data_IF_056217611218
#
_entry.id   IF_056217611218
#
_cell.length_a   1.000
_cell.length_b   1.000
_cell.length_c   1.000
_cell.angle_alpha   90.00
_cell.angle_beta   90.00
_cell.angle_gamma   90.00
#
_symmetry.space_group_name_H-M   'P 1'
#
loop_
_entity.id
_entity.type
_entity.pdbx_description
1 polymer ?
#
# COMPACT_ATOMS: atom_id res chain seq x y z
N UNK A 1 -8.74 12.28 -7.28
CA UNK A 1 -8.74 12.80 -5.69
C UNK A 1 -6.86 12.78 -5.07
N UNK A 2 -6.86 13.50 -4.16
CA UNK A 2 -5.69 13.63 -3.46
C UNK A 2 -4.58 13.97 -4.19
N UNK A 3 -4.95 14.82 -5.71
CA UNK A 3 -3.24 14.79 -6.42
C UNK A 3 -2.71 15.91 -6.28
N UNK A 4 -1.00 15.73 -5.53
CA UNK A 4 -0.04 16.63 -5.09
C UNK A 4 0.05 16.66 -3.49
N UNK A 5 -1.19 15.83 -3.02
CA UNK A 5 -0.97 15.92 -1.34
C UNK A 5 0.31 16.00 -0.79
N UNK A 6 0.27 16.77 -0.10
CA UNK A 6 1.63 17.23 0.49
C UNK A 6 1.94 17.37 1.94
N UNK A 7 1.20 16.50 2.99
CA UNK A 7 1.28 16.73 4.47
C UNK A 7 -0.31 16.25 5.28
N UNK A 8 -1.11 16.65 4.64
CA UNK A 8 -2.53 16.73 4.81
C UNK A 8 -2.57 14.94 5.09
N UNK A 9 -4.21 14.40 5.81
CA UNK A 9 -4.73 12.96 5.83
C UNK A 9 -6.21 13.42 4.84
N UNK A 10 -6.38 12.39 4.20
CA UNK A 10 -7.73 12.08 3.36
C UNK A 10 -8.22 10.99 3.81
N UNK A 11 -9.57 11.37 4.82
CA UNK A 11 -10.43 9.98 4.76
C UNK A 11 -11.73 9.87 4.17
N UNK A 12 -11.72 8.68 2.81
CA UNK A 12 -12.97 8.60 1.99
C UNK A 12 -13.29 7.00 2.05
N UNK A 13 -15.24 6.83 2.86
CA UNK A 13 -16.14 6.20 3.18
C UNK A 13 -17.50 6.05 2.80
N UNK A 14 -18.10 5.32 2.08
CA UNK A 14 -19.81 5.59 2.02
C UNK A 14 -20.42 5.86 3.43
N UNK A 15 -21.47 6.47 2.83
CA UNK A 15 -22.49 7.30 3.99
C UNK A 15 -22.89 5.90 4.88
N UNK A 16 -22.70 5.72 6.28
CA UNK A 16 -22.76 4.74 6.91
C UNK A 16 -24.25 4.05 6.61
N UNK A 17 -25.35 4.27 6.28
CA UNK A 17 -26.61 3.83 6.07
C UNK A 17 -26.20 2.85 4.48
N UNK A 18 -25.42 3.46 3.86
CA UNK A 18 -25.49 2.79 2.37
C UNK A 18 -25.55 0.95 2.59
N UNK A 19 -26.22 0.36 1.42
CA UNK A 19 -26.69 -1.06 1.50
C UNK A 19 -26.04 -2.04 0.87
N UNK A 20 -24.88 -1.43 -0.18
CA UNK A 20 -23.72 -2.04 -0.93
C UNK A 20 -22.02 -2.61 -0.16
N UNK A 21 -22.11 -3.52 -0.77
CA UNK A 21 -20.76 -3.94 -0.07
C UNK A 21 -19.21 -2.55 -0.25
N UNK A 22 -18.48 -2.37 0.54
CA UNK A 22 -17.61 -1.08 -0.20
C UNK A 22 -16.91 -1.73 -0.68
N UNK A 23 -16.04 -2.94 -0.46
CA UNK A 23 -14.63 -3.53 -0.93
C UNK A 23 -14.94 -3.83 -2.05
N UNK A 24 -16.27 -3.76 -2.50
CA UNK A 24 -16.64 -4.24 -3.84
C UNK A 24 -17.34 -3.12 -4.84
N UNK A 25 -17.12 -2.08 -4.31
CA UNK A 25 -17.54 -0.50 -5.12
C UNK A 25 -16.23 0.34 -5.80
N UNK A 26 -16.46 1.21 -6.22
CA UNK A 26 -15.52 2.37 -6.39
C UNK A 26 -15.65 3.61 -5.99
N UNK A 27 -14.82 3.80 -4.80
CA UNK A 27 -15.26 5.15 -4.10
C UNK A 27 -14.17 6.61 -4.17
N UNK A 28 -12.96 5.92 -5.25
CA UNK A 28 -12.07 6.88 -5.40
C UNK A 28 -11.81 6.70 -7.33
N UNK A 29 -11.62 7.79 -8.10
CA UNK A 29 -11.70 7.40 -9.64
C UNK A 29 -10.26 7.24 -9.46
N UNK A 30 -9.88 6.87 -11.20
CA UNK A 30 -8.56 6.82 -11.40
C UNK A 30 -7.51 7.96 -11.31
N UNK A 31 -6.58 8.13 -11.50
CA UNK A 31 -5.37 9.02 -11.12
C UNK A 31 -4.69 9.18 -10.17
N UNK A 32 -5.73 8.85 -8.88
CA UNK A 32 -5.62 9.28 -7.46
C UNK A 32 -4.00 9.38 -6.76
N UNK A 33 -3.95 10.35 -6.09
CA UNK A 33 -2.62 10.76 -5.13
C UNK A 33 -1.39 10.94 -6.36
N UNK A 34 -2.25 11.39 -7.86
CA UNK A 34 -0.52 11.38 -8.51
C UNK A 34 -0.49 12.55 -8.04
N UNK A 35 1.20 12.12 -8.16
CA UNK A 35 2.94 12.97 -7.75
C UNK A 35 2.57 13.58 -6.51
N UNK A 36 1.80 13.11 -5.60
CA UNK A 36 1.23 13.38 -4.49
C UNK A 36 3.43 13.23 -3.49
N UNK A 37 3.73 14.05 -2.15
CA UNK A 37 4.80 14.25 -1.91
C UNK A 37 4.87 13.47 -0.45
N UNK A 38 3.57 14.29 0.73
CA UNK A 38 3.44 13.71 1.89
C UNK A 38 2.12 13.78 2.22
N UNK A 39 2.26 12.76 3.51
CA UNK A 39 0.49 12.71 3.55
C UNK A 39 -0.06 11.36 3.77
N UNK A 40 -1.19 11.48 4.28
CA UNK A 40 -1.85 9.76 4.64
C UNK A 40 -3.48 9.89 4.10
N UNK A 41 -4.04 8.58 3.63
CA UNK A 41 -5.02 8.57 2.32
C UNK A 41 -5.38 7.07 3.17
N UNK A 42 -6.91 6.90 3.44
CA UNK A 42 -7.33 5.76 3.95
C UNK A 42 -8.77 5.73 3.20
N UNK A 43 -9.05 5.22 2.38
CA UNK A 43 -10.28 4.49 1.59
C UNK A 43 -11.04 3.45 1.61
N UNK A 44 -12.11 3.40 1.92
CA UNK A 44 -13.02 2.43 2.55
C UNK A 44 -14.00 1.97 1.48
N UNK A 45 -12.91 1.48 0.26
CA UNK A 45 -13.71 0.85 -1.36
C UNK A 45 -12.71 0.98 -2.43
N UNK A 46 -12.88 0.52 -3.28
CA UNK A 46 -12.05 0.46 -4.76
C UNK A 46 -11.85 1.78 -5.34
N UNK A 47 -10.55 2.00 -5.36
CA UNK A 47 -9.70 3.03 -6.52
C UNK A 47 -10.04 2.32 -7.91
N UNK A 48 -10.19 3.39 -8.65
CA UNK A 48 -10.03 3.40 -10.38
C UNK A 48 -8.79 2.72 -10.46
N UNK A 49 -8.40 3.11 -11.75
CA UNK A 49 -7.35 2.87 -12.67
C UNK A 49 -5.63 4.07 -12.10
N UNK A 50 -4.33 3.68 -11.90
CA UNK A 50 -3.63 4.46 -12.06
C UNK A 50 -3.60 4.99 -10.91
N UNK A 51 -4.04 4.04 -9.63
CA UNK A 51 -4.18 4.78 -8.33
C UNK A 51 -2.38 4.73 -7.50
N UNK A 52 -2.34 5.66 -7.36
CA UNK A 52 -0.85 6.25 -6.45
C UNK A 52 0.40 6.27 -7.75
N UNK A 53 -0.24 7.37 -8.99
CA UNK A 53 0.82 7.04 -9.91
C UNK A 53 1.85 7.68 -9.59
N UNK A 54 3.41 7.76 -9.94
CA UNK A 54 4.12 8.63 -9.04
C UNK A 54 3.68 8.87 -7.92
N UNK A 55 3.64 8.57 -7.25
CA UNK A 55 3.28 8.52 -5.47
C UNK A 55 5.00 8.93 -4.93
N UNK A 56 5.46 9.76 -4.48
CA UNK A 56 6.31 10.19 -4.34
C UNK A 56 6.46 10.29 -2.76
N UNK A 57 5.54 10.01 -1.60
CA UNK A 57 6.06 10.30 -0.46
C UNK A 57 4.79 9.99 0.57
N UNK A 58 3.15 9.87 -0.19
CA UNK A 58 2.05 9.46 1.01
C UNK A 58 1.92 8.11 1.06
N UNK A 59 1.34 8.18 1.97
CA UNK A 59 0.82 6.63 3.02
C UNK A 59 -0.43 6.67 2.56
N UNK A 60 -1.15 5.73 1.93
CA UNK A 60 -2.07 4.97 1.69
C UNK A 60 -2.90 3.78 1.97
N UNK A 61 -3.81 3.81 2.25
CA UNK A 61 -5.10 2.47 3.01
C UNK A 61 -5.87 2.54 1.89
N UNK A 62 -6.30 1.48 0.67
CA UNK A 62 -7.07 1.34 0.17
C UNK A 62 -7.88 -0.35 -0.18
N UNK A 63 -9.01 -0.46 -0.42
CA UNK A 63 -9.59 -2.20 -0.31
C UNK A 63 -9.79 -2.51 -1.60
N UNK A 64 -9.24 -2.25 -2.71
CA UNK A 64 -8.94 -2.59 -3.96
C UNK A 64 -8.53 -1.57 -5.42
N UNK A 65 -7.81 -1.57 -6.04
CA UNK A 65 -7.06 -1.22 -7.25
C UNK A 65 -7.73 -1.33 -8.57
N UNK A 66 -7.59 -0.56 -9.33
CA UNK A 66 -7.53 -0.80 -11.11
C UNK A 66 -6.33 -0.95 -11.29
N UNK A 67 -6.53 -1.43 -12.72
CA UNK A 67 -5.14 -1.43 -13.57
C UNK A 67 -3.78 -0.67 -12.90
N UNK A 68 -2.50 -0.81 -13.37
CA UNK A 68 -1.38 0.36 -13.24
C UNK A 68 -1.30 0.73 -11.92
N UNK A 69 -1.84 0.39 -10.93
CA UNK A 69 -1.43 0.97 -9.42
C UNK A 69 -0.46 1.18 -9.03
N UNK A 70 0.39 1.86 -8.42
CA UNK A 70 1.49 2.46 -8.15
C UNK A 70 2.73 2.56 -9.30
N UNK A 71 2.14 2.87 -10.58
CA UNK A 71 3.05 3.25 -11.63
C UNK A 71 3.95 4.13 -11.29
N UNK A 72 5.24 3.73 -12.11
CA UNK A 72 5.78 5.52 -11.49
C UNK A 72 6.17 5.48 -10.03
N UNK A 73 5.74 5.05 -8.72
CA UNK A 73 6.12 5.25 -7.84
C UNK A 73 6.98 5.60 -7.16
N UNK A 74 7.61 6.51 -6.63
CA UNK A 74 9.17 6.76 -6.26
C UNK A 74 9.32 6.76 -4.95
N UNK A 75 9.07 6.87 -3.83
CA UNK A 75 8.17 6.55 -2.52
C UNK A 75 7.40 7.02 -2.12
N UNK A 76 7.01 6.46 -0.43
CA UNK A 76 5.89 6.61 0.01
C UNK A 76 5.57 5.26 0.09
N UNK A 77 4.28 4.47 0.94
CA UNK A 77 4.05 3.12 1.47
C UNK A 77 2.36 3.18 1.02
N UNK A 78 2.17 2.19 0.48
CA UNK A 78 0.76 1.64 -0.19
C UNK A 78 0.49 0.26 0.39
N UNK A 79 -0.96 -0.06 1.06
CA UNK A 79 -1.74 -0.89 1.54
C UNK A 79 -2.41 -1.55 1.30
N UNK A 80 -3.28 -2.07 -0.21
CA UNK A 80 -4.15 -2.74 -0.51
C UNK A 80 -4.80 -3.94 -0.34
N UNK A 81 -5.93 -3.66 0.53
CA UNK A 81 -6.79 -4.75 1.13
C UNK A 81 -8.00 -5.86 0.42
N UNK A 82 -7.62 -5.88 -1.08
CA UNK A 82 -8.02 -6.53 -1.71
C UNK A 82 -7.48 -6.60 -3.25
N UNK A 83 -8.57 -7.03 -4.00
CA UNK A 83 -7.89 -7.20 -5.52
C UNK A 83 -7.41 -5.90 -6.66
N UNK A 84 -6.03 -6.29 -7.48
CA UNK A 84 -5.30 -5.14 -8.20
C UNK A 84 -6.18 -5.61 -8.94
N UNK A 85 -5.83 -4.51 -10.13
CA UNK A 85 -5.77 -4.73 -11.57
C UNK A 85 -4.02 -5.06 -12.05
N UNK A 86 -4.18 -5.24 -13.47
CA UNK A 86 -2.97 -5.47 -14.33
C UNK A 86 -1.69 -4.67 -14.17
N UNK A 87 -0.80 -4.78 -14.50
CA UNK A 87 0.18 -3.92 -15.09
C UNK A 87 0.99 -3.22 -13.37
N UNK A 88 0.51 -3.82 -12.07
CA UNK A 88 0.67 -3.29 -10.70
C UNK A 88 2.10 -2.86 -10.63
N UNK A 89 2.78 -1.47 -10.04
CA UNK A 89 4.01 -1.20 -9.83
C UNK A 89 4.72 -1.37 -10.93
N UNK A 90 4.11 -0.90 -12.34
CA UNK A 90 5.01 -0.90 -13.65
C UNK A 90 6.28 0.50 -13.76
N UNK A 91 6.94 0.70 -13.35
CA UNK A 91 8.32 2.12 -13.24
C UNK A 91 8.35 2.26 -12.12
N UNK A 92 7.85 1.19 -11.11
CA UNK A 92 8.47 1.75 -9.59
C UNK A 92 9.33 1.51 -9.40
N UNK A 93 9.99 3.08 -9.45
CA UNK A 93 11.66 2.97 -8.74
C UNK A 93 12.08 3.30 -7.33
N UNK A 94 10.78 3.61 -6.33
CA UNK A 94 11.18 3.38 -4.47
C UNK A 94 9.58 3.84 -4.46
N UNK A 95 10.02 3.19 -2.93
CA UNK A 95 8.99 3.21 -1.96
C UNK A 95 8.60 1.26 -1.71
N UNK A 96 7.40 1.25 -0.82
CA UNK A 96 7.08 -0.42 -0.18
C UNK A 96 5.38 -0.27 -0.63
N UNK A 97 5.05 -1.42 -1.48
CA UNK A 97 3.50 -1.46 -1.40
C UNK A 97 3.84 -2.77 -1.12
N UNK A 98 2.05 -3.40 -0.02
CA UNK A 98 2.07 -4.69 0.49
C UNK A 98 0.40 -5.10 -0.15
N UNK A 99 0.00 -6.01 -0.62
CA UNK A 99 -1.51 -6.13 -1.46
C UNK A 99 -1.50 -7.72 -0.47
N UNK A 100 -2.77 -7.46 -0.26
CA UNK A 100 -3.65 -8.44 0.54
C UNK A 100 -4.19 -9.77 -0.37
N UNK A 101 -3.40 -10.34 -0.88
CA UNK A 101 -3.52 -11.77 -1.87
C UNK A 101 -3.74 -12.77 -1.50
N UNK A 102 -5.17 -13.02 -1.43
CA UNK A 102 -5.94 -14.02 -0.79
C UNK A 102 -6.21 -15.50 -1.89
N UNK A 103 -5.87 -14.51 -3.15
CA UNK A 103 -6.16 -16.08 -4.27
C UNK A 103 -4.78 -16.67 -4.58
N UNK A 104 -3.57 -15.66 -4.59
CA UNK A 104 -2.28 -16.04 -4.96
C UNK A 104 -2.02 -15.91 -6.33
N UNK A 105 -2.50 -14.70 -6.84
CA UNK A 105 -2.67 -14.36 -8.43
C UNK A 105 -1.98 -13.08 -8.52
N UNK A 106 -1.85 -12.48 -7.51
CA UNK A 106 -1.58 -11.21 -7.73
C UNK A 106 -0.29 -11.09 -8.42
N UNK A 107 0.95 -11.93 -8.32
CA UNK A 107 2.10 -12.55 -9.09
C UNK A 107 1.76 -11.99 -10.67
N UNK A 108 0.98 -12.82 -11.00
CA UNK A 108 0.24 -12.36 -12.70
C UNK A 108 -0.12 -11.23 -13.07
N UNK A 109 -0.88 -10.54 -11.88
CA UNK A 109 -1.21 -8.82 -12.44
C UNK A 109 -0.08 -8.58 -11.62
N UNK A 110 1.47 -8.46 -11.49
CA UNK A 110 2.59 -7.42 -10.69
C UNK A 110 3.57 -7.19 -12.10
N UNK A 111 3.75 -6.47 -12.26
CA UNK A 111 5.27 -5.74 -13.40
C UNK A 111 6.58 -6.12 -12.55
N UNK A 112 7.06 -7.35 -12.93
CA UNK A 112 8.47 -7.80 -12.35
C UNK A 112 9.73 -7.16 -12.94
N UNK A 113 9.55 -6.15 -13.80
CA UNK A 113 10.41 -5.78 -14.37
C UNK A 113 11.67 -4.71 -13.78
N UNK A 114 10.98 -4.26 -12.86
CA UNK A 114 12.03 -3.04 -11.72
C UNK A 114 11.79 -3.70 -10.04
N UNK A 115 10.71 -4.52 -9.56
CA UNK A 115 10.02 -4.82 -8.46
C UNK A 115 10.39 -6.00 -8.89
N UNK A 116 10.32 -6.95 -7.02
CA UNK A 116 10.09 -7.79 -6.88
C UNK A 116 9.48 -8.11 -5.51
N UNK A 117 8.33 -9.38 -5.37
CA UNK A 117 7.62 -9.79 -4.78
C UNK A 117 8.62 -10.40 -3.66
N UNK A 118 8.49 -9.43 -2.52
CA UNK A 118 9.51 -10.21 -1.25
C UNK A 118 8.56 -10.69 -0.37
N UNK A 119 9.37 -11.94 0.45
CA UNK A 119 8.55 -12.19 1.66
C UNK A 119 8.41 -10.91 2.70
N UNK A 120 7.35 -11.52 3.60
CA UNK A 120 6.89 -10.02 4.78
C UNK A 120 8.22 -10.09 5.81
N UNK A 121 8.91 -9.67 6.59
CA UNK A 121 9.60 -9.21 7.67
C UNK A 121 8.40 -9.13 8.63
N UNK A 122 8.99 -9.33 10.16
CA UNK A 122 8.28 -8.53 11.43
C UNK A 122 8.32 -7.05 11.20
N UNK A 123 8.85 -6.34 11.05
CA UNK A 123 8.83 -4.81 10.51
C UNK A 123 7.57 -4.39 9.94
N UNK A 124 7.30 -5.49 8.50
CA UNK A 124 6.56 -5.47 7.49
C UNK A 124 5.19 -5.52 8.28
N UNK A 125 4.88 -6.48 8.69
CA UNK A 125 3.74 -7.13 9.67
C UNK A 125 2.89 -6.16 11.18
N UNK A 126 4.42 -5.42 11.66
CA UNK A 126 3.98 -4.56 12.57
C UNK A 126 3.55 -3.11 11.51
N UNK A 127 4.13 -2.76 10.51
CA UNK A 127 3.75 -1.29 9.93
C UNK A 127 2.03 -1.61 9.63
N UNK A 128 2.33 -2.77 9.05
CA UNK A 128 0.98 -2.82 7.77
C UNK A 128 -0.23 -3.20 9.08
N UNK A 129 -0.23 -3.77 10.18
CA UNK A 129 -1.46 -4.03 10.93
C UNK A 129 -1.32 -2.77 11.89
N UNK A 130 -0.83 -1.70 12.25
CA UNK A 130 -0.82 -0.37 12.26
C UNK A 130 -1.73 0.14 11.16
N UNK A 131 -1.19 0.51 10.24
CA UNK A 131 -1.95 1.01 9.05
C UNK A 131 -3.62 0.21 8.99
N UNK A 132 -3.38 -0.67 9.15
CA UNK A 132 -4.87 -1.23 9.31
C UNK A 132 -6.04 -1.09 10.23
N UNK A 133 -5.26 -1.06 11.46
CA UNK A 133 -5.97 -0.17 12.42
C UNK A 133 -6.56 1.18 12.86
N UNK A 134 -5.33 2.15 11.76
CA UNK A 134 -6.01 3.57 11.17
C UNK A 134 -6.95 3.64 10.62
N UNK A 135 -6.86 2.58 9.72
CA UNK A 135 -7.54 2.21 8.62
C UNK A 135 -9.69 2.25 9.02
N UNK A 136 -8.92 1.26 10.07
CA UNK A 136 -10.27 0.64 10.55
C UNK A 136 -10.86 1.30 11.60
N UNK A 137 -10.54 2.52 12.26
CA UNK A 137 -10.24 3.14 13.37
C UNK A 137 -11.22 4.65 12.42
N UNK A 138 -10.37 4.83 11.62
CA UNK A 138 -11.27 5.91 10.38
C UNK A 138 -12.41 5.22 9.20
N UNK A 139 -12.63 4.65 8.89
CA UNK A 139 -13.65 3.90 8.37
C UNK A 139 -14.86 2.69 8.40
N UNK A 140 -14.61 2.27 9.84
CA UNK A 140 -14.74 0.96 10.58
C UNK A 140 -15.02 0.12 9.35
N UNK A 141 -14.18 -0.19 8.23
CA UNK A 141 -14.00 -0.85 7.36
C UNK A 141 -14.22 -2.40 8.02
N UNK A 142 -15.09 -3.29 7.85
CA UNK A 142 -15.21 -4.51 7.80
C UNK A 142 -13.73 -5.29 7.29
N UNK A 143 -13.80 -5.27 5.92
CA UNK A 143 -11.97 -5.94 5.73
C UNK A 143 -11.30 -5.69 6.82
N UNK A 144 -11.06 -4.27 7.26
CA UNK A 144 -9.95 -4.24 8.11
C UNK A 144 -9.63 -4.88 9.63
N UNK A 145 -11.03 -4.77 10.38
CA UNK A 145 -11.51 -5.71 11.32
C UNK A 145 -11.35 -7.19 10.94
N UNK A 146 -11.79 -7.91 9.70
CA UNK A 146 -11.43 -9.08 9.34
C UNK A 146 -10.17 -9.33 9.68
N UNK A 147 -9.51 -8.73 9.10
CA UNK A 147 -7.77 -9.01 9.01
C UNK A 147 -7.36 -8.64 10.25
N UNK A 148 -7.74 -7.76 10.71
CA UNK A 148 -7.26 -7.48 12.29
C UNK A 148 -7.46 -8.74 13.29
N UNK A 149 -8.64 -9.06 13.22
CA UNK A 149 -9.47 -10.04 14.29
C UNK A 149 -8.76 -11.48 13.99
N UNK A 150 -8.44 -11.69 12.34
CA UNK A 150 -7.98 -12.84 12.08
C UNK A 150 -6.53 -13.19 11.90
N UNK A 151 -5.59 -11.74 12.42
CA UNK A 151 -4.36 -11.52 12.27
C UNK A 151 -3.36 -12.76 11.61
N UNK A 152 -3.22 -13.97 12.62
CA UNK A 152 -2.40 -14.74 12.92
C UNK A 152 -2.49 -15.68 11.34
N UNK A 153 -3.76 -15.85 10.78
CA UNK A 153 -3.89 -16.26 9.95
C UNK A 153 -4.03 -15.43 8.08
N UNK A 154 -4.07 -14.19 8.43
CA UNK A 154 -4.13 -13.52 7.71
C UNK A 154 -3.12 -12.89 7.33
N UNK A 155 -2.44 -12.37 8.16
CA UNK A 155 -1.17 -11.69 8.24
C UNK A 155 -0.16 -12.33 6.53
N UNK A 156 0.06 -13.88 5.95
CA UNK A 156 0.71 -14.62 5.72
C UNK A 156 0.17 -14.63 4.09
N UNK A 157 -1.25 -14.21 4.04
CA UNK A 157 -1.11 -13.57 2.50
C UNK A 157 -0.99 -12.19 2.30
N UNK A 158 -0.49 -11.71 2.84
CA UNK A 158 0.48 -10.20 2.46
C UNK A 158 2.19 -10.49 1.91
N UNK A 159 1.58 -9.84 0.51
CA UNK A 159 3.12 -9.65 -0.89
C UNK A 159 3.59 -8.45 -0.36
N UNK A 160 4.85 -8.17 -0.23
CA UNK A 160 5.86 -7.28 -0.32
C UNK A 160 6.05 -6.92 -1.66
N UNK A 161 6.16 -5.25 -2.18
CA UNK A 161 6.20 -5.12 -3.61
C UNK A 161 7.63 -4.11 -3.47
N UNK A 162 8.46 -4.59 -3.62
CA UNK A 162 9.74 -3.31 -3.55
C UNK A 162 10.92 -3.43 -5.22
N UNK A 163 10.90 -2.10 -5.38
CA UNK A 163 11.73 -2.07 -6.58
C UNK A 163 13.52 -2.61 -5.49
N UNK A 164 14.02 -3.21 -7.38
CA UNK A 164 15.08 -4.00 -6.53
C UNK A 164 16.19 -3.39 -6.27
N UNK A 165 16.96 -2.19 -6.71
CA UNK A 165 17.63 -0.96 -6.46
C UNK A 165 17.41 -0.35 -5.27
N UNK A 166 16.59 -0.18 -5.37
CA UNK A 166 15.53 0.54 -3.84
C UNK A 166 16.15 -0.28 -2.96
N UNK A 167 16.08 -1.61 -2.60
CA UNK A 167 16.37 -2.68 -1.62
C UNK A 167 17.99 -2.25 -1.60
N UNK A 168 18.82 -2.16 -2.65
CA UNK A 168 19.64 -2.08 -2.52
C UNK A 168 20.29 -1.16 -1.48
N UNK A 169 19.91 0.37 -1.95
CA UNK A 169 20.17 1.50 -1.39
C UNK A 169 19.65 1.23 0.00
N UNK A 170 18.49 0.73 0.30
CA UNK A 170 18.16 0.66 2.10
C UNK A 170 19.41 0.13 2.64
N UNK A 171 19.45 -1.49 2.15
CA UNK A 171 20.18 -2.38 3.15
C UNK A 171 21.68 -1.55 3.03
N UNK A 172 22.22 -1.39 1.89
CA UNK A 172 23.48 -0.47 2.66
C UNK A 172 23.24 0.57 3.43
N UNK A 173 22.51 1.35 3.84
CA UNK A 173 22.15 2.35 4.67
C UNK A 173 21.76 2.38 5.94
N UNK A 174 21.24 1.16 5.92
CA UNK A 174 21.11 0.15 7.60
C UNK A 174 22.39 -0.15 7.82
N UNK A 175 23.25 -0.97 7.14
CA UNK A 175 24.93 -1.45 7.45
C UNK A 175 25.04 -0.62 8.09
N UNK A 176 25.54 0.91 7.20
CA UNK A 176 26.28 2.00 7.62
C UNK A 176 25.43 2.69 8.66
N UNK A 177 24.61 2.73 9.22
CA UNK A 177 23.61 3.06 10.30
C UNK A 177 24.29 2.26 12.15
N UNK A 178 24.32 0.49 11.48
CA UNK A 178 24.51 -0.66 12.18
C UNK A 178 25.47 -0.26 12.68
N UNK A 179 26.79 0.52 11.87
CA UNK A 179 27.94 0.17 11.92
C UNK A 179 28.61 1.35 13.01
N UNK A 180 27.96 2.45 12.45
CA UNK A 180 28.47 4.00 13.05
C UNK A 180 27.70 3.70 14.60
N UNK A 181 26.70 2.97 14.99
CA UNK A 181 26.01 2.77 16.21
C UNK A 181 27.23 1.94 16.85
N UNK A 182 27.18 0.52 16.60
CA UNK A 182 28.44 0.03 17.26
C UNK A 182 30.03 0.56 17.55
N UNK A 183 30.14 1.59 16.23
CA UNK A 183 31.70 2.38 16.96
C UNK A 183 31.22 3.62 17.97
N UNK A 184 30.35 4.08 18.18
CA UNK A 184 29.39 4.67 19.25
C UNK A 184 29.65 4.61 20.40
N UNK A 185 29.43 2.82 20.60
CA UNK A 185 29.84 2.22 22.10
C UNK A 185 31.18 2.14 22.39
#
# INVERSE_FOLDING_TARGET
>A
FGKGLSGGRIVAFPPRAASFVPEDNIIVGNVSLYGATAGEVFCRGQAGERFAVRNSGVTAVIEGVGDHGCEYMTKGLVVVLGKTGRNFAAGMSGGVAYVYDTDGDFAGRCNLSMVELDPMEEQDFATIKDLIHRHYEYTESTVAWRILSGWKDTARHFVKVMPVEYRKVIAAAHLDREAERLASV
#
